data_IF_783934519667
#
_entry.id   IF_783934519667
#
_cell.length_a   1.000
_cell.length_b   1.000
_cell.length_c   1.000
_cell.angle_alpha   90.00
_cell.angle_beta   90.00
_cell.angle_gamma   90.00
#
_symmetry.space_group_name_H-M   'P 1'
#
loop_
_entity.id
_entity.type
_entity.pdbx_description
1 polymer ?
#
# COMPACT_ATOMS: atom_id res chain seq x y z
N UNK A 1 -44.81 47.79 23.20
CA UNK A 1 -45.05 46.43 23.06
C UNK A 1 -44.55 45.77 22.16
N UNK A 2 -45.19 46.08 21.37
CA UNK A 2 -44.99 45.51 19.91
C UNK A 2 -43.58 45.64 19.38
N UNK A 3 -42.64 46.68 19.76
CA UNK A 3 -41.47 46.07 19.41
C UNK A 3 -40.51 45.41 19.98
N UNK A 4 -41.06 44.59 21.27
CA UNK A 4 -39.92 43.57 22.26
C UNK A 4 -40.56 42.39 21.41
N UNK A 5 -41.54 42.32 21.21
CA UNK A 5 -42.43 40.88 20.31
C UNK A 5 -41.51 40.40 19.27
N UNK A 6 -41.29 41.72 18.39
CA UNK A 6 -40.43 41.19 17.42
C UNK A 6 -39.06 41.26 17.20
N UNK A 7 -39.10 41.89 18.22
CA UNK A 7 -37.49 41.96 18.88
C UNK A 7 -36.84 40.83 19.19
N UNK A 8 -37.95 39.46 19.55
CA UNK A 8 -37.93 38.26 20.43
C UNK A 8 -37.82 37.03 19.26
N UNK A 9 -39.42 37.26 19.16
CA UNK A 9 -39.28 36.53 17.55
C UNK A 9 -37.88 36.54 16.19
N UNK A 10 -36.97 37.25 16.07
CA UNK A 10 -36.46 37.65 15.12
C UNK A 10 -35.61 36.39 15.95
N UNK A 11 -35.18 36.72 16.68
CA UNK A 11 -34.13 36.38 18.15
C UNK A 11 -34.07 35.03 18.04
N UNK A 12 -35.33 34.44 18.37
CA UNK A 12 -35.67 33.21 18.77
C UNK A 12 -35.71 32.48 17.48
N UNK A 13 -36.15 32.79 16.10
CA UNK A 13 -35.85 32.42 14.76
C UNK A 13 -34.62 32.06 14.13
N UNK A 14 -33.86 33.32 14.84
CA UNK A 14 -32.32 32.82 13.75
C UNK A 14 -31.34 31.89 14.33
N UNK A 15 -31.76 32.00 15.68
CA UNK A 15 -31.01 31.04 16.63
C UNK A 15 -31.29 29.14 16.26
N UNK A 16 -32.55 28.65 15.75
CA UNK A 16 -32.19 27.16 15.26
C UNK A 16 -31.77 27.27 13.14
N UNK A 17 -32.03 28.38 12.88
CA UNK A 17 -31.78 29.01 11.83
C UNK A 17 -30.19 28.68 11.63
N UNK A 18 -29.46 29.20 12.62
CA UNK A 18 -28.51 29.41 12.52
C UNK A 18 -27.80 27.88 13.05
N UNK A 19 -28.34 27.52 13.78
CA UNK A 19 -27.81 25.85 14.46
C UNK A 19 -28.13 24.85 13.62
N UNK A 20 -28.82 24.79 12.62
CA UNK A 20 -28.96 24.36 11.15
C UNK A 20 -28.49 24.15 10.24
N UNK A 21 -27.90 25.27 10.42
CA UNK A 21 -26.90 25.78 8.97
C UNK A 21 -25.35 25.41 9.35
N UNK A 22 -25.04 25.35 11.22
CA UNK A 22 -23.69 25.01 11.48
C UNK A 22 -24.11 23.57 11.75
N UNK A 23 -25.23 22.51 12.23
CA UNK A 23 -25.46 21.55 11.98
C UNK A 23 -25.03 20.89 10.57
N UNK A 24 -25.34 21.38 9.53
CA UNK A 24 -25.50 20.53 8.65
C UNK A 24 -23.85 20.89 8.29
N UNK A 25 -23.48 22.01 8.32
CA UNK A 25 -21.94 22.07 8.19
C UNK A 25 -20.80 21.28 8.39
N UNK A 26 -20.98 21.52 9.99
CA UNK A 26 -20.56 20.06 10.78
C UNK A 26 -20.26 18.53 10.48
N UNK A 27 -22.09 18.07 10.02
CA UNK A 27 -22.04 17.07 9.50
C UNK A 27 -22.00 16.64 8.22
N UNK A 28 -21.21 17.72 7.33
CA UNK A 28 -20.42 17.80 5.82
C UNK A 28 -19.63 17.26 6.17
N UNK A 29 -18.61 17.85 7.29
CA UNK A 29 -17.44 18.28 7.81
C UNK A 29 -16.97 16.73 8.13
N UNK A 30 -17.35 16.70 8.88
CA UNK A 30 -17.28 14.93 9.27
C UNK A 30 -17.67 13.83 7.93
N UNK A 31 -19.06 14.05 7.83
CA UNK A 31 -18.37 12.77 6.39
C UNK A 31 -17.64 12.76 5.67
N UNK A 32 -17.12 13.91 4.88
CA UNK A 32 -16.01 14.46 4.07
C UNK A 32 -15.13 13.41 4.95
N UNK A 33 -14.51 13.92 5.87
CA UNK A 33 -13.27 13.73 6.50
C UNK A 33 -13.30 12.02 7.17
N UNK A 34 -14.47 11.60 7.76
CA UNK A 34 -14.55 9.95 7.43
C UNK A 34 -14.58 9.09 6.15
N UNK A 35 -15.29 9.92 5.23
CA UNK A 35 -14.91 9.21 3.78
C UNK A 35 -13.41 9.08 3.17
N UNK A 36 -12.72 10.52 3.37
CA UNK A 36 -11.43 10.39 3.17
C UNK A 36 -10.58 9.69 3.58
N UNK A 37 -10.21 9.38 5.14
CA UNK A 37 -9.59 8.42 6.02
C UNK A 37 -10.16 7.21 5.95
N UNK A 38 -11.64 6.41 5.81
CA UNK A 38 -11.76 5.25 5.67
C UNK A 38 -11.71 4.31 4.72
N UNK A 39 -11.50 5.37 3.41
CA UNK A 39 -11.97 4.97 1.98
C UNK A 39 -10.51 5.02 1.22
N UNK A 40 -9.46 4.84 2.05
CA UNK A 40 -8.36 4.77 1.52
C UNK A 40 -7.88 3.36 1.19
N UNK A 41 -7.19 2.66 0.28
CA UNK A 41 -6.69 1.14 0.25
C UNK A 41 -6.02 1.43 1.68
N UNK A 42 -5.48 0.55 2.37
CA UNK A 42 -4.45 -0.20 3.60
C UNK A 42 -3.32 -1.21 2.67
N UNK A 43 -2.42 -1.13 2.09
CA UNK A 43 -2.04 -2.29 1.65
C UNK A 43 -0.80 -2.23 2.76
N UNK A 44 0.05 -3.27 3.07
CA UNK A 44 0.82 -4.11 3.82
C UNK A 44 2.01 -4.73 2.85
N UNK A 45 3.24 -4.01 2.79
CA UNK A 45 4.69 -4.58 2.11
C UNK A 45 4.93 -5.56 3.34
N UNK A 46 5.57 -6.98 2.94
CA UNK A 46 6.36 -7.71 3.95
C UNK A 46 7.77 -6.42 4.21
N UNK A 47 8.58 -6.94 5.35
CA UNK A 47 9.30 -6.42 6.03
C UNK A 47 10.56 -7.34 5.20
N UNK A 48 10.51 -8.18 4.83
CA UNK A 48 11.22 -9.25 4.44
C UNK A 48 11.47 -9.89 2.77
N UNK A 49 12.53 -10.47 1.98
CA UNK A 49 11.86 -11.49 0.58
C UNK A 49 12.45 -12.31 0.54
N UNK A 50 11.30 -13.54 0.42
CA UNK A 50 12.14 -14.71 0.75
C UNK A 50 12.60 -15.13 -0.46
N UNK A 51 13.17 -16.17 -0.26
CA UNK A 51 13.85 -16.82 -1.82
C UNK A 51 13.72 -18.04 -1.84
N UNK A 52 12.17 -17.96 -2.00
CA UNK A 52 11.38 -19.50 -2.25
C UNK A 52 12.50 -20.43 -3.26
N UNK A 53 12.36 -21.68 -2.61
CA UNK A 53 12.65 -22.37 -3.77
C UNK A 53 12.03 -23.80 -3.59
N UNK A 54 11.32 -23.44 -4.62
CA UNK A 54 10.42 -24.19 -5.25
C UNK A 54 10.53 -23.81 -7.06
N UNK A 55 11.10 -25.20 -7.79
CA UNK A 55 11.00 -25.15 -8.72
C UNK A 55 9.49 -25.38 -9.32
N UNK A 56 8.86 -24.66 -9.92
CA UNK A 56 7.65 -24.51 -10.84
C UNK A 56 7.54 -24.88 -12.05
N UNK A 57 8.35 -26.12 -12.05
CA UNK A 57 8.55 -27.15 -13.37
C UNK A 57 9.69 -26.63 -14.55
N UNK A 58 10.80 -25.76 -13.35
CA UNK A 58 11.69 -25.68 -14.41
C UNK A 58 12.81 -26.78 -13.94
N UNK A 59 13.47 -27.22 -14.74
CA UNK A 59 14.79 -28.14 -14.61
C UNK A 59 16.18 -27.23 -14.42
N UNK A 60 16.05 -26.40 -14.06
CA UNK A 60 17.50 -25.56 -13.99
C UNK A 60 17.10 -24.90 -11.97
N UNK A 61 17.59 -25.18 -10.73
CA UNK A 61 17.43 -24.33 -9.88
C UNK A 61 17.45 -22.51 -10.15
N UNK A 62 16.87 -22.10 -10.66
CA UNK A 62 16.80 -20.50 -10.07
C UNK A 62 16.26 -20.22 -8.81
N UNK A 63 17.05 -19.92 -8.02
CA UNK A 63 16.44 -18.99 -7.28
C UNK A 63 15.57 -17.92 -7.19
N UNK A 64 13.99 -18.12 -6.78
CA UNK A 64 13.11 -17.66 -6.82
C UNK A 64 12.80 -16.51 -6.07
N UNK A 65 13.13 -15.10 -5.94
CA UNK A 65 12.82 -14.00 -5.16
C UNK A 65 11.26 -13.53 -5.04
N UNK A 66 10.64 -13.71 -3.84
CA UNK A 66 9.21 -13.44 -3.49
C UNK A 66 9.01 -12.10 -2.29
N UNK A 67 8.00 -11.28 -3.04
CA UNK A 67 7.74 -10.32 -1.89
C UNK A 67 5.95 -10.83 -1.69
N UNK A 68 5.57 -10.43 -0.61
CA UNK A 68 4.89 -10.75 -0.16
C UNK A 68 3.61 -9.26 -0.04
N UNK A 69 2.90 -9.08 -0.29
CA UNK A 69 1.45 -8.00 -0.22
C UNK A 69 0.41 -8.38 0.39
N UNK A 70 -0.26 -7.82 1.33
CA UNK A 70 -1.22 -7.94 2.35
C UNK A 70 -2.20 -6.74 2.34
N UNK A 71 -3.59 -7.08 1.15
CA UNK A 71 -4.74 -5.57 1.77
C UNK A 71 -4.88 -6.23 3.16
N UNK A 72 -4.92 -4.90 3.94
CA UNK A 72 -5.67 -5.15 5.37
C UNK A 72 -7.10 -3.94 5.11
N UNK A 73 -7.40 -3.75 4.07
CA UNK A 73 -8.16 -2.85 3.81
C UNK A 73 -9.87 -3.59 4.44
N UNK A 74 -10.94 -3.35 4.84
CA UNK A 74 -12.06 -3.74 4.67
C UNK A 74 -13.29 -4.32 3.34
N UNK A 75 -12.58 -3.19 2.36
CA UNK A 75 -12.97 -3.27 0.98
C UNK A 75 -11.70 -4.17 -0.11
N UNK A 76 -12.19 -4.01 -1.34
CA UNK A 76 -11.33 -4.39 -2.40
C UNK A 76 -9.72 -3.41 -2.49
N UNK A 77 -9.14 -4.08 -3.16
CA UNK A 77 -8.15 -2.88 -4.22
C UNK A 77 -8.45 -3.36 -5.02
N UNK A 78 -8.34 -2.36 -5.97
CA UNK A 78 -8.92 -3.00 -7.84
C UNK A 78 -7.42 -1.92 -8.28
N UNK A 79 -7.20 -2.38 -9.81
CA UNK A 79 -6.17 -1.88 -10.52
C UNK A 79 -4.38 -2.57 -9.91
N UNK A 80 -4.63 -3.27 -8.84
CA UNK A 80 -3.09 -3.68 -8.18
C UNK A 80 -1.68 -3.92 -9.41
N UNK A 81 -1.05 -2.59 -8.92
CA UNK A 81 -0.19 -2.91 -9.85
C UNK A 81 1.40 -2.90 -8.80
N UNK A 82 2.26 -3.27 -9.33
CA UNK A 82 3.41 -3.81 -8.42
C UNK A 82 4.73 -3.12 -9.40
N UNK A 83 5.62 -2.92 -8.96
CA UNK A 83 6.53 -2.61 -9.62
C UNK A 83 8.11 -2.87 -8.46
N UNK A 84 9.25 -3.17 -8.73
CA UNK A 84 10.20 -3.80 -7.72
C UNK A 84 11.07 -2.42 -9.24
N UNK A 85 12.21 -2.29 -8.08
CA UNK A 85 13.39 -1.33 -8.85
C UNK A 85 14.60 -1.93 -7.95
N UNK A 86 15.76 -1.80 -8.88
CA UNK A 86 17.32 -1.75 -8.17
C UNK A 86 17.22 -0.32 -7.87
N UNK A 87 17.86 0.78 -6.57
CA UNK A 87 18.48 1.30 -6.62
C UNK A 87 19.61 1.64 -6.52
N UNK A 88 20.32 2.77 -7.36
CA UNK A 88 21.59 2.75 -7.42
C UNK A 88 21.89 4.46 -7.35
N UNK A 89 22.69 4.58 -5.90
CA UNK A 89 23.00 6.11 -5.86
C UNK A 89 24.28 6.53 -6.98
N UNK A 90 23.93 7.62 -7.24
CA UNK A 90 24.57 8.20 -8.20
C UNK A 90 24.93 9.48 -7.70
N UNK A 91 26.46 10.36 -7.85
CA UNK A 91 26.29 11.16 -7.81
C UNK A 91 26.21 12.04 -8.51
N UNK A 92 26.01 13.38 -8.70
CA UNK A 92 25.13 13.98 -9.67
C UNK A 92 26.04 15.50 -9.51
N UNK A 93 25.65 16.58 -10.57
CA UNK A 93 27.01 17.59 -10.44
C UNK A 93 26.99 18.14 -9.06
N UNK A 94 27.48 18.92 -8.73
CA UNK A 94 27.82 19.16 -7.74
C UNK A 94 27.49 18.94 -6.32
N UNK A 95 27.73 17.55 -6.30
CA UNK A 95 27.67 16.13 -5.33
C UNK A 95 27.05 16.07 -4.61
N UNK A 96 25.91 16.06 -5.56
CA UNK A 96 24.45 15.92 -5.28
C UNK A 96 24.03 14.57 -5.27
N UNK A 97 23.65 13.89 -4.36
CA UNK A 97 23.21 12.28 -4.28
C UNK A 97 21.75 12.64 -5.15
N UNK A 98 21.53 11.38 -6.06
CA UNK A 98 20.21 10.61 -7.16
C UNK A 98 20.70 9.55 -6.90
N UNK A 99 19.70 8.76 -7.26
CA UNK A 99 19.24 7.63 -7.38
C UNK A 99 19.07 7.02 -9.11
N UNK A 100 19.92 6.51 -9.48
CA UNK A 100 19.76 5.63 -10.62
C UNK A 100 18.73 4.33 -10.33
N UNK A 101 17.50 4.02 -11.61
CA UNK A 101 16.55 3.21 -10.63
C UNK A 101 16.61 2.13 -12.22
N UNK A 102 16.52 0.84 -11.97
CA UNK A 102 16.49 -0.70 -12.95
C UNK A 102 14.97 -0.94 -12.46
N UNK A 103 14.83 -1.16 -13.59
CA UNK A 103 13.50 -2.43 -13.23
C UNK A 103 13.91 -3.52 -12.95
N UNK A 104 13.23 -4.29 -12.16
CA UNK A 104 13.23 -5.90 -11.97
C UNK A 104 12.00 -6.61 -12.50
N UNK A 105 12.35 -7.76 -14.01
CA UNK A 105 11.00 -7.96 -14.10
C UNK A 105 10.45 -8.89 -13.05
N UNK A 106 9.37 -8.83 -13.24
CA UNK A 106 8.17 -9.67 -11.84
C UNK A 106 7.16 -10.37 -12.96
N UNK A 107 6.98 -11.51 -12.22
CA UNK A 107 6.64 -13.11 -13.44
C UNK A 107 5.23 -12.43 -13.56
N UNK A 108 4.52 -11.40 -12.57
CA UNK A 108 3.39 -10.93 -12.98
C UNK A 108 3.35 -9.92 -11.93
N UNK A 109 3.67 -8.41 -12.81
CA UNK A 109 3.04 -7.36 -11.97
C UNK A 109 1.94 -6.92 -11.23
N UNK A 110 0.63 -7.20 -12.05
CA UNK A 110 -0.55 -6.60 -12.15
C UNK A 110 -1.75 -8.04 -11.58
N UNK A 111 -2.33 -7.50 -11.05
CA UNK A 111 -3.92 -8.20 -10.34
C UNK A 111 -4.97 -6.89 -10.50
N UNK A 112 -6.14 -7.67 -11.33
CA UNK A 112 -7.56 -6.57 -11.62
C UNK A 112 -8.15 -6.50 -10.12
N UNK A 113 -7.79 -7.07 -9.18
CA UNK A 113 -8.15 -7.02 -7.54
C UNK A 113 -7.45 -7.72 -6.74
N UNK A 114 -7.42 -7.06 -5.48
CA UNK A 114 -6.86 -7.99 -4.37
C UNK A 114 -8.57 -8.16 -2.98
N UNK A 115 -8.61 -9.43 -2.67
CA UNK A 115 -9.81 -9.31 -1.94
C UNK A 115 -9.85 -8.74 -0.38
N UNK A 116 -10.97 -8.25 0.24
CA UNK A 116 -10.45 -7.17 1.46
C UNK A 116 -10.71 -8.34 2.06
N UNK A 117 -10.00 -7.69 3.18
CA UNK A 117 -9.39 -8.30 4.29
C UNK A 117 -10.46 -9.49 5.28
N UNK A 118 -10.05 -10.77 5.51
CA UNK A 118 -11.21 -11.33 6.47
C UNK A 118 -10.07 -11.98 7.34
N UNK A 119 -10.82 -12.29 8.32
CA UNK A 119 -10.14 -13.30 9.24
C UNK A 119 -11.14 -14.83 8.87
N UNK A 120 -9.75 -15.83 9.04
CA UNK A 120 -10.62 -17.12 8.49
C UNK A 120 -9.81 -17.70 7.52
N UNK A 121 -9.84 -18.84 6.96
CA UNK A 121 -8.12 -19.44 6.02
C UNK A 121 -8.21 -18.75 5.07
N UNK A 122 -9.17 -18.22 4.35
CA UNK A 122 -9.35 -17.71 3.06
C UNK A 122 -7.52 -16.49 2.49
N UNK A 123 -6.64 -17.06 2.07
CA UNK A 123 -6.24 -15.76 2.09
C UNK A 123 -5.68 -15.23 1.07
N UNK A 124 -7.06 -15.02 0.13
CA UNK A 124 -7.25 -14.06 -1.18
C UNK A 124 -6.95 -12.54 -1.32
N UNK A 125 -6.40 -11.96 0.26
CA UNK A 125 -6.21 -10.84 0.64
C UNK A 125 -4.21 -10.44 0.78
N UNK A 126 -3.91 -11.53 1.08
CA UNK A 126 -2.18 -11.87 0.60
C UNK A 126 -1.77 -12.06 -1.07
N UNK A 127 -1.31 -11.17 -1.68
CA UNK A 127 -0.64 -11.65 -2.67
C UNK A 127 0.80 -11.69 -2.59
N UNK A 128 1.64 -12.63 -3.59
CA UNK A 128 2.85 -13.22 -3.70
C UNK A 128 3.43 -12.73 -5.00
N UNK A 129 4.66 -11.92 -5.49
CA UNK A 129 4.88 -11.08 -6.28
C UNK A 129 6.25 -11.78 -6.53
N UNK A 130 6.76 -12.29 -7.29
CA UNK A 130 7.88 -13.33 -8.04
C UNK A 130 8.87 -12.50 -9.18
N UNK A 131 9.95 -12.99 -8.61
CA UNK A 131 11.40 -12.77 -9.72
C UNK A 131 12.46 -13.60 -9.63
N UNK A 132 12.84 -13.63 -11.14
CA UNK A 132 13.79 -14.13 -11.11
C UNK A 132 15.40 -13.18 -11.33
N UNK A 133 14.82 -12.40 -11.42
CA UNK A 133 16.17 -11.08 -11.20
C UNK A 133 16.88 -12.11 -9.95
N UNK A 134 18.52 -12.06 -10.00
CA UNK A 134 19.01 -12.40 -8.86
C UNK A 134 19.38 -11.31 -7.24
N UNK A 135 17.92 -11.20 -6.84
CA UNK A 135 18.74 -9.71 -6.04
C UNK A 135 19.66 -9.79 -5.18
N UNK A 136 20.26 -10.91 -4.37
CA UNK A 136 21.35 -11.34 -3.38
C UNK A 136 22.48 -10.68 -4.54
N UNK A 137 22.62 -11.17 -5.64
CA UNK A 137 23.78 -10.87 -6.45
C UNK A 137 23.83 -9.29 -6.52
N UNK A 138 22.43 -8.93 -6.95
CA UNK A 138 22.51 -7.23 -7.10
C UNK A 138 22.82 -6.70 -5.81
N UNK A 139 22.28 -6.99 -4.94
CA UNK A 139 22.64 -6.21 -3.34
C UNK A 139 23.57 -6.90 -2.74
N UNK A 140 25.08 -7.46 -3.11
CA UNK A 140 25.77 -7.90 -2.70
C UNK A 140 27.22 -7.32 -3.60
N UNK A 141 26.57 -6.61 -4.92
CA UNK A 141 27.83 -5.57 -5.62
C UNK A 141 28.40 -4.39 -5.17
N UNK A 142 27.27 -3.97 -4.46
CA UNK A 142 27.46 -2.50 -3.83
C UNK A 142 26.95 -2.55 -2.81
N UNK A 143 27.21 -1.95 -1.76
CA UNK A 143 26.40 -2.16 -0.20
C UNK A 143 25.72 -0.99 0.05
N UNK A 144 25.58 -0.08 -0.80
CA UNK A 144 24.84 1.27 -1.40
C UNK A 144 23.30 1.13 -2.26
N UNK A 145 23.43 -0.54 -3.06
CA UNK A 145 22.13 -1.04 -3.26
C UNK A 145 21.30 -1.32 -2.90
N UNK A 146 20.11 -1.03 -3.03
CA UNK A 146 18.49 -1.35 -2.43
C UNK A 146 17.48 -1.54 -3.54
N UNK A 147 16.98 -2.38 -3.38
CA UNK A 147 15.64 -3.01 -4.02
C UNK A 147 14.48 -2.39 -3.41
N UNK A 148 13.66 -1.72 -4.20
CA UNK A 148 12.34 -1.06 -3.81
C UNK A 148 11.42 -1.58 -4.61
N UNK A 149 10.62 -1.87 -3.66
CA UNK A 149 8.77 -2.12 -4.04
C UNK A 149 8.17 -1.06 -3.91
N UNK A 150 7.05 -0.58 -5.18
CA UNK A 150 6.15 -0.01 -5.26
C UNK A 150 5.03 -0.54 -5.68
N UNK A 151 4.04 -0.55 -4.47
CA UNK A 151 2.83 -1.22 -4.63
C UNK A 151 1.55 -0.15 -4.97
N UNK A 152 1.03 0.26 -6.19
CA UNK A 152 0.01 1.17 -6.68
C UNK A 152 -1.45 0.30 -6.42
N UNK A 153 -2.63 0.89 -5.59
CA UNK A 153 -3.70 0.21 -5.69
C UNK A 153 -4.71 1.30 -5.00
N UNK A 154 -5.95 1.14 -5.95
CA UNK A 154 -7.24 1.80 -5.79
C UNK A 154 -8.27 0.96 -4.99
N UNK A 155 -9.33 2.14 -4.27
CA UNK A 155 -10.01 1.96 -3.45
C UNK A 155 -11.21 1.09 -4.38
N UNK A 156 -11.90 0.13 -3.65
CA UNK A 156 -13.01 -0.37 -4.54
C UNK A 156 -14.26 1.04 -4.51
N UNK A 157 -14.80 1.25 -3.38
CA UNK A 157 -15.78 2.42 -3.79
C UNK A 157 -15.77 3.47 -4.35
N UNK A 158 -14.67 3.98 -3.90
CA UNK A 158 -14.16 5.83 -3.82
C UNK A 158 -12.99 5.93 -5.36
N UNK A 159 -12.53 4.69 -5.60
CA UNK A 159 -11.10 5.03 -6.64
C UNK A 159 -10.60 5.50 -6.21
N UNK A 160 -10.17 5.79 -4.97
CA UNK A 160 -8.75 7.02 -4.53
C UNK A 160 -7.56 5.96 -4.36
N UNK A 161 -6.69 6.58 -5.32
CA UNK A 161 -5.62 5.52 -5.38
C UNK A 161 -4.87 6.24 -3.90
N UNK A 162 -3.85 4.86 -4.47
CA UNK A 162 -2.56 5.15 -2.95
C UNK A 162 -1.26 4.28 -3.55
N UNK A 163 0.41 4.49 -3.04
CA UNK A 163 1.08 4.46 -3.37
C UNK A 163 1.53 3.83 -1.90
N UNK A 164 2.20 2.58 -2.01
CA UNK A 164 2.78 2.04 -0.82
C UNK A 164 4.49 1.47 -1.54
N UNK A 165 5.20 2.26 -0.64
CA UNK A 165 6.23 1.71 -0.73
C UNK A 165 7.35 1.57 0.40
N UNK A 166 8.34 0.42 -0.36
CA UNK A 166 9.34 -0.19 1.12
C UNK A 166 10.68 -0.93 0.16
N UNK A 167 11.51 -0.18 0.81
CA UNK A 167 13.14 -0.64 0.67
C UNK A 167 13.83 -1.62 1.38
N UNK A 168 14.21 -2.66 0.65
CA UNK A 168 15.19 -3.28 1.10
C UNK A 168 16.38 -3.40 0.79
N UNK A 169 17.39 -4.19 1.90
CA UNK A 169 18.76 -4.16 2.06
C UNK A 169 19.37 -5.59 1.68
N UNK A 170 20.85 -5.70 1.82
CA UNK A 170 21.07 -7.07 2.05
C UNK A 170 20.30 -8.36 3.09
N UNK A 171 20.18 -7.48 4.03
CA UNK A 171 19.77 -7.97 5.37
C UNK A 171 17.92 -8.42 5.26
N UNK A 172 17.35 -7.89 4.95
CA UNK A 172 15.83 -8.19 4.63
C UNK A 172 15.72 -9.47 3.35
N UNK A 173 17.11 -10.26 3.51
CA UNK A 173 16.70 -11.24 2.24
C UNK A 173 17.02 -12.49 3.41
N UNK A 174 15.68 -13.65 3.48
CA UNK A 174 15.54 -14.64 4.14
C UNK A 174 15.04 -15.87 3.54
N UNK A 175 16.32 -17.11 3.62
CA UNK A 175 15.28 -18.10 3.19
C UNK A 175 14.46 -18.85 3.91
N UNK A 176 13.58 -19.07 2.76
CA UNK A 176 12.40 -19.41 3.10
C UNK A 176 10.89 -19.55 2.31
N UNK A 177 9.90 -19.92 2.43
CA UNK A 177 8.34 -19.46 2.21
C UNK A 177 7.37 -18.82 3.25
N UNK A 178 7.22 -17.52 2.50
CA UNK A 178 6.38 -16.94 3.12
C UNK A 178 4.89 -17.84 3.53
N UNK A 179 4.70 -17.97 5.11
CA UNK A 179 3.13 -18.32 5.51
C UNK A 179 2.56 -17.77 5.07
N UNK A 180 1.24 -18.82 4.65
CA UNK A 180 -0.38 -18.29 4.14
C UNK A 180 -1.00 -17.39 4.99
N UNK A 181 -1.47 -16.33 4.03
CA UNK A 181 -2.64 -15.40 4.95
C UNK A 181 -2.15 -14.11 5.62
N UNK A 182 -2.24 -13.32 6.64
CA UNK A 182 -1.99 -11.95 6.88
C UNK A 182 -0.73 -11.87 8.06
N UNK A 183 0.30 -12.96 7.82
CA UNK A 183 1.36 -13.15 8.56
C UNK A 183 2.71 -12.54 7.26
N UNK A 184 3.38 -12.04 7.92
CA UNK A 184 5.02 -11.83 7.19
C UNK A 184 5.82 -13.01 7.47
N UNK A 185 5.55 -13.79 8.14
CA UNK A 185 6.50 -14.98 8.70
C UNK A 185 7.05 -15.97 7.81
N UNK A 186 8.26 -16.11 7.51
CA UNK A 186 8.93 -16.80 6.75
C UNK A 186 9.25 -18.32 7.16
N UNK A 187 8.78 -18.99 6.79
CA UNK A 187 9.14 -20.61 7.44
C UNK A 187 10.51 -21.25 6.42
N UNK A 188 10.92 -21.93 6.58
CA UNK A 188 12.02 -23.26 6.16
C UNK A 188 11.48 -24.44 6.01
#
# INVERSE_FOLDING_TARGET
>A
MQSFYEFCDDHILCLPFASDIISGFLTSFIFLFALLFFFRPRIKISPQIATHVKSYGETTPSSWYCFKVVNGSFFRAFDLRVEVVQKIPVTGPEGRQNHRTILLRLHKDRYNYVAPFRFGEKSEYALWFMTTDNIAKILNENEHYSIEIRVIAKHELTGLGSVFVKNYSKHDIKNGTFKSGNTFEIVS
#
